data_IF_393156016513
#
_entry.id   IF_393156016513
#
_cell.length_a   1.000
_cell.length_b   1.000
_cell.length_c   1.000
_cell.angle_alpha   90.00
_cell.angle_beta   90.00
_cell.angle_gamma   90.00
#
_symmetry.space_group_name_H-M   'P 1'
#
loop_
_entity.id
_entity.type
_entity.pdbx_description
1 polymer ?
#
# COMPACT_ATOMS: atom_id res chain seq x y z
N UNK A 1 0.95 9.63 -9.33
CA UNK A 1 0.24 8.36 -8.60
C UNK A 1 -0.52 7.86 -9.79
N UNK A 2 -1.35 7.15 -9.81
CA UNK A 2 -2.59 6.32 -10.27
C UNK A 2 -4.00 6.91 -9.38
N UNK A 3 -4.67 7.42 -9.46
CA UNK A 3 -5.91 7.33 -8.81
C UNK A 3 -6.80 6.18 -8.41
N UNK A 4 -7.24 5.90 -7.14
CA UNK A 4 -7.64 4.81 -6.94
C UNK A 4 -9.09 5.31 -6.12
N UNK A 5 -10.01 4.60 -6.93
CA UNK A 5 -11.35 4.79 -6.41
C UNK A 5 -11.65 3.31 -6.28
N UNK A 6 -11.95 2.33 -7.02
CA UNK A 6 -12.27 0.95 -6.38
C UNK A 6 -11.42 0.17 -7.05
N UNK A 7 -10.86 -0.99 -6.65
CA UNK A 7 -10.03 -1.92 -6.85
C UNK A 7 -10.73 -3.55 -6.32
N UNK A 8 -10.38 -4.18 -7.88
CA UNK A 8 -11.45 -5.54 -7.45
C UNK A 8 -10.16 -6.78 -8.17
N UNK A 9 -9.84 -7.88 -6.92
CA UNK A 9 -8.85 -8.85 -8.00
C UNK A 9 -8.47 -10.07 -6.65
N UNK A 10 -7.87 -10.83 -6.82
CA UNK A 10 -7.50 -12.03 -5.74
C UNK A 10 -7.16 -11.60 -4.56
N UNK A 11 -6.95 -12.34 -3.59
CA UNK A 11 -6.09 -11.90 -2.49
C UNK A 11 -5.26 -13.18 -1.68
N UNK A 12 -4.27 -12.42 -1.33
CA UNK A 12 -3.24 -13.59 -0.54
C UNK A 12 -3.16 -13.42 1.11
N UNK A 13 -3.65 -14.75 1.54
CA UNK A 13 -3.68 -14.90 2.84
C UNK A 13 -2.42 -14.96 3.84
N UNK A 14 -1.70 -13.68 4.03
CA UNK A 14 -0.39 -13.78 5.13
C UNK A 14 -0.44 -13.40 6.45
N UNK A 15 -0.80 -15.05 7.78
CA UNK A 15 -1.22 -14.86 8.40
C UNK A 15 0.08 -14.83 9.64
N UNK A 16 0.51 -13.71 9.26
CA UNK A 16 1.91 -12.90 9.82
C UNK A 16 1.67 -11.89 10.71
N UNK A 17 1.82 -11.88 11.81
CA UNK A 17 1.64 -10.73 12.83
C UNK A 17 2.96 -9.66 12.97
N UNK A 18 3.46 -8.69 13.36
CA UNK A 18 4.27 -7.64 13.63
C UNK A 18 5.38 -7.92 12.40
N UNK A 19 5.09 -7.69 11.05
CA UNK A 19 5.44 -7.80 9.82
C UNK A 19 6.28 -6.66 9.98
N UNK A 20 7.90 -6.72 9.77
CA UNK A 20 8.35 -5.66 9.80
C UNK A 20 8.73 -5.08 8.52
N UNK A 21 9.55 -4.33 8.41
CA UNK A 21 10.09 -3.67 6.72
C UNK A 21 11.18 -3.97 6.36
N UNK A 22 12.10 -4.63 7.21
CA UNK A 22 13.10 -5.73 6.48
C UNK A 22 12.55 -7.06 6.16
N UNK A 23 11.50 -7.35 6.73
CA UNK A 23 10.80 -8.85 6.27
C UNK A 23 10.00 -8.45 4.78
N UNK A 24 9.71 -7.09 5.13
CA UNK A 24 9.11 -6.95 3.74
C UNK A 24 9.76 -6.60 2.95
N UNK A 25 11.09 -6.21 2.95
CA UNK A 25 12.17 -5.78 2.10
C UNK A 25 13.99 -5.86 2.83
N UNK A 26 14.07 -6.85 2.84
CA UNK A 26 15.44 -6.86 3.06
C UNK A 26 16.61 -6.08 2.68
N UNK A 27 17.24 -5.25 3.63
CA UNK A 27 18.37 -3.85 3.25
C UNK A 27 19.41 -4.32 1.90
N UNK A 28 19.53 -5.51 1.94
CA UNK A 28 20.70 -5.83 0.91
C UNK A 28 19.74 -4.84 -0.49
N UNK A 29 18.48 -4.95 -0.35
CA UNK A 29 18.22 -4.62 -1.85
C UNK A 29 17.81 -3.16 -1.94
N UNK A 30 18.41 -2.59 -0.34
CA UNK A 30 18.26 -0.95 -0.74
C UNK A 30 19.05 0.05 -1.17
N UNK A 31 20.00 -1.09 -1.62
CA UNK A 31 21.85 -0.18 -2.51
C UNK A 31 20.82 0.15 -3.93
N UNK A 32 19.84 -0.10 -4.22
CA UNK A 32 19.32 -0.13 -5.28
C UNK A 32 18.98 1.73 -5.16
N UNK A 33 19.27 2.17 -6.73
CA UNK A 33 19.49 3.49 -6.86
C UNK A 33 17.72 3.69 -7.94
N UNK A 34 17.33 3.10 -8.11
CA UNK A 34 15.92 3.14 -8.95
C UNK A 34 14.39 2.81 -7.97
N UNK A 35 13.31 3.16 -8.83
CA UNK A 35 12.15 3.20 -8.27
C UNK A 35 11.60 1.75 -8.16
N UNK A 36 11.93 1.41 -9.14
CA UNK A 36 11.54 0.27 -9.80
C UNK A 36 12.59 -1.07 -9.92
N UNK A 37 11.84 -2.41 -10.22
CA UNK A 37 12.79 -3.16 -9.60
C UNK A 37 13.04 -3.76 -8.09
N UNK A 38 11.78 -3.50 -7.29
CA UNK A 38 11.95 -4.67 -5.74
C UNK A 38 10.94 -5.50 -6.10
N UNK A 39 10.45 -6.18 -6.97
CA UNK A 39 9.47 -7.08 -7.05
C UNK A 39 9.95 -8.39 -6.04
N UNK A 40 11.47 -8.65 -6.79
CA UNK A 40 11.97 -9.72 -6.10
C UNK A 40 12.70 -9.92 -4.78
N UNK A 41 12.56 -8.46 -4.08
CA UNK A 41 13.10 -8.24 -3.01
C UNK A 41 11.72 -8.47 -2.04
N UNK A 42 10.54 -8.73 -2.66
CA UNK A 42 9.18 -8.47 -1.41
C UNK A 42 9.68 -9.80 -1.43
N UNK A 43 9.45 -9.51 0.18
CA UNK A 43 9.49 -11.06 1.14
C UNK A 43 10.57 -11.90 0.72
N UNK A 44 11.63 -11.67 0.55
CA UNK A 44 12.72 -12.41 -0.43
C UNK A 44 12.95 -13.69 0.59
N UNK A 45 13.19 -13.43 1.95
CA UNK A 45 13.70 -13.81 2.92
C UNK A 45 12.94 -15.02 3.35
N UNK A 46 11.66 -15.32 3.15
CA UNK A 46 10.16 -15.85 3.50
C UNK A 46 10.33 -16.54 1.67
N UNK A 47 10.35 -16.08 0.62
CA UNK A 47 10.34 -16.88 -0.75
C UNK A 47 11.00 -17.94 -0.92
N UNK A 48 12.47 -17.98 -0.61
CA UNK A 48 13.03 -19.30 0.07
C UNK A 48 12.76 -19.94 0.46
N UNK A 49 11.25 -20.60 1.21
CA UNK A 49 10.64 -21.59 1.71
C UNK A 49 9.52 -21.89 0.50
N UNK A 50 9.93 -23.09 -0.49
CA UNK A 50 8.39 -23.34 -1.46
C UNK A 50 7.10 -23.17 -1.24
N UNK A 51 6.74 -23.66 -0.15
CA UNK A 51 5.73 -23.80 0.86
C UNK A 51 4.66 -22.43 1.76
N UNK A 52 6.07 -20.82 0.95
CA UNK A 52 5.33 -19.72 1.26
C UNK A 52 4.33 -19.17 0.39
N UNK A 53 3.27 -18.56 0.81
CA UNK A 53 2.01 -18.56 0.56
C UNK A 53 2.35 -17.25 -0.88
N UNK A 54 3.07 -16.51 -1.53
CA UNK A 54 3.21 -16.24 -2.47
C UNK A 54 3.88 -16.63 -3.63
N UNK A 55 4.47 -17.97 -3.56
CA UNK A 55 5.17 -18.96 -3.94
C UNK A 55 4.11 -20.35 -4.47
N UNK A 56 2.56 -19.99 -4.18
CA UNK A 56 1.70 -21.03 -4.27
C UNK A 56 1.42 -20.26 -5.75
N UNK A 57 1.13 -21.53 -7.00
CA UNK A 57 0.54 -20.95 -7.93
C UNK A 57 -0.97 -20.34 -7.90
N UNK A 58 -2.02 -20.91 -6.95
CA UNK A 58 -2.85 -20.65 -6.87
C UNK A 58 -3.53 -18.72 -6.19
N UNK A 59 -2.64 -18.63 -6.05
CA UNK A 59 -1.91 -16.88 -5.55
C UNK A 59 -1.73 -16.16 -6.29
N UNK A 60 -0.73 -16.69 -7.48
CA UNK A 60 -0.31 -16.00 -8.65
C UNK A 60 -0.93 -14.73 -9.19
N UNK A 61 -0.88 -13.78 -9.39
CA UNK A 61 -1.53 -12.59 -9.92
C UNK A 61 -1.83 -11.55 -8.89
N UNK A 62 -2.39 -12.23 -7.54
CA UNK A 62 -2.91 -11.58 -6.82
C UNK A 62 -2.50 -9.77 -6.39
N UNK A 63 -3.67 -8.85 -6.26
CA UNK A 63 -3.32 -7.62 -6.15
C UNK A 63 -3.67 -6.82 -5.03
N UNK A 64 -4.29 -7.62 -3.95
CA UNK A 64 -4.61 -7.61 -2.30
C UNK A 64 -3.97 -8.18 -1.28
N UNK A 65 -3.59 -8.06 -0.38
CA UNK A 65 -2.57 -8.74 0.54
C UNK A 65 -3.60 -8.46 2.02
N UNK A 66 -3.90 -9.63 2.41
CA UNK A 66 -4.53 -9.92 4.02
C UNK A 66 -3.19 -10.16 4.50
N UNK A 67 -3.48 -9.63 5.75
CA UNK A 67 -2.07 -9.38 6.91
C UNK A 67 -2.52 -9.78 8.23
N UNK A 68 -1.92 -9.95 9.24
CA UNK A 68 -1.65 -9.83 9.72
C UNK A 68 -1.88 -8.36 10.99
N UNK A 69 -2.22 -8.42 12.36
CA UNK A 69 -2.01 -6.91 13.14
C UNK A 69 -0.24 -6.55 13.16
N UNK A 70 -0.16 -5.54 13.40
CA UNK A 70 1.02 -5.04 13.30
C UNK A 70 1.94 -4.83 12.02
N UNK A 71 0.98 -4.72 10.97
CA UNK A 71 2.04 -4.44 9.49
C UNK A 71 2.53 -3.13 9.06
N UNK A 72 3.98 -3.70 8.92
CA UNK A 72 4.68 -2.51 8.46
C UNK A 72 5.40 -2.04 9.50
N UNK A 73 5.91 -2.58 11.03
CA UNK A 73 6.67 -2.17 11.81
C UNK A 73 8.01 -1.84 11.35
N UNK A 74 8.82 -1.39 12.58
CA UNK A 74 10.32 -0.86 12.09
C UNK A 74 10.53 -0.11 11.98
N UNK A 75 11.39 0.03 11.44
CA UNK A 75 11.96 1.32 10.61
C UNK A 75 11.29 2.10 9.37
N UNK A 76 11.36 3.20 8.91
CA UNK A 76 10.77 3.88 8.23
C UNK A 76 11.70 3.67 6.80
N UNK A 77 10.70 3.12 5.66
CA UNK A 77 11.50 2.54 4.34
C UNK A 77 10.04 2.35 3.43
N UNK A 78 10.37 3.41 2.37
CA UNK A 78 9.64 3.98 1.27
C UNK A 78 9.93 2.73 0.36
N UNK A 79 10.73 2.03 0.62
CA UNK A 79 11.20 0.77 -0.56
C UNK A 79 10.04 -0.35 0.02
N UNK A 80 9.78 -0.24 1.29
CA UNK A 80 8.54 -1.68 1.78
C UNK A 80 7.33 -1.56 0.66
N UNK A 81 7.18 -0.33 0.74
CA UNK A 81 5.65 0.27 -0.38
C UNK A 81 6.26 -0.47 -1.81
N UNK A 82 7.56 0.34 -2.31
CA UNK A 82 7.62 0.18 -3.72
C UNK A 82 7.64 -1.96 -3.80
N UNK A 83 8.49 -2.66 -2.79
CA UNK A 83 8.50 -3.80 -3.12
C UNK A 83 6.90 -4.62 -3.27
N UNK A 84 5.98 -4.09 -2.64
CA UNK A 84 4.68 -4.01 -2.45
C UNK A 84 3.86 -3.86 -3.71
N UNK A 85 4.13 -2.82 -4.15
CA UNK A 85 3.27 -2.34 -5.38
C UNK A 85 3.94 -2.64 -6.82
N UNK A 86 5.69 -3.12 -6.93
CA UNK A 86 6.12 -3.51 -8.20
C UNK A 86 6.09 -5.05 -8.33
N UNK A 87 5.27 -5.83 -7.18
CA UNK A 87 4.91 -7.01 -6.92
C UNK A 87 3.67 -7.09 -8.07
N UNK A 88 2.67 -5.97 -7.13
CA UNK A 88 1.54 -5.77 -7.86
C UNK A 88 0.05 -5.80 -7.05
N UNK A 89 0.72 -5.80 -5.69
CA UNK A 89 -0.02 -5.46 -4.62
C UNK A 89 -0.64 -4.29 -4.74
N UNK A 90 -1.75 -3.88 -4.87
CA UNK A 90 -2.97 -2.17 -4.78
C UNK A 90 -3.09 -2.17 -3.51
N UNK A 91 -3.65 -2.88 -2.80
CA UNK A 91 -3.98 -2.89 -1.36
C UNK A 91 -3.67 -3.94 -0.21
N UNK A 92 -3.44 -2.92 0.72
CA UNK A 92 -2.86 -4.47 2.00
C UNK A 92 -4.15 -3.85 2.98
N UNK A 93 -4.41 -5.26 3.51
CA UNK A 93 -5.40 -5.33 4.79
C UNK A 93 -4.96 -6.14 5.72
N UNK A 94 -4.78 -5.49 7.02
CA UNK A 94 -4.76 -5.69 7.99
C UNK A 94 -5.71 -5.11 9.31
N UNK A 95 -5.64 -5.73 10.64
CA UNK A 95 -6.16 -4.85 11.82
C UNK A 95 -5.32 -4.05 12.29
N UNK A 96 -4.27 -4.07 11.96
CA UNK A 96 -3.29 -2.97 12.10
C UNK A 96 -1.96 -2.56 11.18
N UNK A 97 -1.56 -1.30 11.28
CA UNK A 97 -0.60 -1.05 10.63
C UNK A 97 0.70 0.25 11.70
N UNK A 98 1.71 0.15 11.31
CA UNK A 98 2.40 0.86 11.80
C UNK A 98 2.65 2.23 11.18
N UNK A 99 2.24 3.54 11.83
CA UNK A 99 1.91 4.61 11.57
C UNK A 99 2.85 5.06 10.20
N UNK A 100 4.38 5.13 10.27
CA UNK A 100 4.71 5.51 9.39
C UNK A 100 4.62 5.07 7.69
N UNK A 101 5.06 3.09 7.86
CA UNK A 101 4.60 2.62 7.01
C UNK A 101 3.36 3.07 6.04
N UNK A 102 1.99 2.96 7.18
CA UNK A 102 0.78 3.79 6.42
C UNK A 102 0.91 4.96 6.08
N UNK A 103 1.66 6.37 6.63
CA UNK A 103 1.91 7.04 5.93
C UNK A 103 2.49 7.15 4.76
N UNK A 104 3.32 6.70 4.48
CA UNK A 104 4.37 6.11 3.31
C UNK A 104 3.73 5.41 1.84
N UNK A 105 2.83 4.69 2.29
CA UNK A 105 1.71 3.99 1.64
C UNK A 105 0.78 4.82 0.92
N UNK A 106 0.12 5.38 1.52
CA UNK A 106 -0.98 6.57 1.45
C UNK A 106 0.03 7.18 0.21
N UNK A 107 1.28 8.18 0.81
CA UNK A 107 1.97 9.19 -0.41
C UNK A 107 2.33 8.18 -1.62
N UNK A 108 2.73 6.93 -1.77
CA UNK A 108 2.95 6.08 -2.83
C UNK A 108 1.97 5.39 -3.11
N UNK A 109 0.51 5.58 -3.26
CA UNK A 109 -0.09 5.00 -4.13
C UNK A 109 -0.64 3.62 -3.51
N UNK A 110 -0.58 2.88 -2.24
CA UNK A 110 -0.88 1.50 -1.91
C UNK A 110 -1.78 1.77 -0.67
N UNK A 111 -3.20 1.48 -0.84
CA UNK A 111 -4.07 1.45 -0.20
C UNK A 111 -3.83 0.62 1.21
N UNK A 112 -3.89 1.20 2.13
CA UNK A 112 -3.94 0.25 3.56
C UNK A 112 -5.14 0.23 4.12
N UNK A 113 -6.05 -0.84 3.95
CA UNK A 113 -7.26 -0.90 4.31
C UNK A 113 -7.71 -1.40 6.16
N UNK A 114 -7.92 -0.55 6.80
CA UNK A 114 -7.72 -1.11 8.46
C UNK A 114 -8.96 -1.46 8.80
N UNK A 115 -9.13 -3.20 9.21
CA UNK A 115 -10.41 -3.51 9.45
C UNK A 115 -10.45 -4.53 10.88
N UNK A 116 -11.70 -4.40 11.51
CA UNK A 116 -11.45 -5.69 12.69
C UNK A 116 -10.92 -6.85 12.51
N UNK A 117 -10.17 -7.29 13.85
CA UNK A 117 -8.96 -8.94 13.53
C UNK A 117 -10.17 -9.73 12.83
N UNK A 118 -11.55 -9.67 13.28
CA UNK A 118 -12.42 -10.91 13.06
C UNK A 118 -12.82 -10.68 11.48
N UNK A 119 -12.71 -9.29 10.82
CA UNK A 119 -12.71 -9.36 9.15
C UNK A 119 -11.50 -9.90 8.66
N UNK A 120 -10.26 -9.59 9.24
CA UNK A 120 -8.99 -10.43 8.60
C UNK A 120 -9.21 -12.21 8.60
N UNK A 121 -9.83 -12.40 9.36
CA UNK A 121 -10.05 -14.16 9.80
C UNK A 121 -10.89 -13.99 8.83
N UNK A 122 -12.23 -13.77 8.99
CA UNK A 122 -12.79 -14.17 8.20
C UNK A 122 -12.72 -13.86 6.18
N UNK A 123 -12.14 -13.45 6.37
CA UNK A 123 -11.14 -12.64 4.63
C UNK A 123 -10.27 -14.20 4.95
N UNK A 124 -9.59 -14.31 5.73
CA UNK A 124 -8.45 -15.49 5.55
C UNK A 124 -9.40 -16.93 5.67
N UNK A 125 -10.59 -17.27 5.77
CA UNK A 125 -11.20 -18.30 5.30
C UNK A 125 -12.04 -18.68 4.24
N UNK A 126 -12.04 -17.27 3.75
CA UNK A 126 -12.58 -17.49 2.49
C UNK A 126 -11.80 -17.83 1.39
N UNK A 127 -10.75 -16.94 1.45
CA UNK A 127 -9.42 -17.06 0.74
C UNK A 127 -9.03 -18.48 0.38
N UNK A 128 -9.32 -18.85 1.46
CA UNK A 128 -8.37 -20.67 1.86
C UNK A 128 -9.40 -21.53 1.02
N UNK A 129 -10.86 -20.92 0.98
CA UNK A 129 -11.63 -22.08 0.96
C UNK A 129 -11.81 -21.79 -0.79
N UNK A 130 -11.87 -20.75 -1.16
CA UNK A 130 -11.58 -20.27 -2.56
C UNK A 130 -10.51 -19.18 -3.08
N UNK A 131 -9.31 -19.28 -3.23
CA UNK A 131 -8.46 -18.77 -3.90
C UNK A 131 -8.85 -18.05 -4.95
N UNK A 132 -9.51 -17.87 -5.77
CA UNK A 132 -10.33 -17.71 -6.87
C UNK A 132 -11.50 -16.18 -6.61
N UNK A 133 -11.50 -16.28 -5.42
CA UNK A 133 -12.83 -14.98 -4.66
C UNK A 133 -12.25 -13.81 -5.34
N UNK A 134 -13.01 -13.00 -5.56
CA UNK A 134 -12.90 -11.43 -5.75
C UNK A 134 -12.84 -10.81 -5.03
N UNK A 135 -11.73 -10.11 -4.59
CA UNK A 135 -12.26 -9.49 -3.22
C UNK A 135 -12.05 -7.76 -3.86
N UNK A 136 -13.37 -7.17 -3.44
CA UNK A 136 -13.22 -5.21 -3.95
C UNK A 136 -12.89 -4.83 -3.13
N UNK A 137 -12.66 -3.50 -3.32
CA UNK A 137 -12.46 -2.66 -2.27
C UNK A 137 -12.37 -1.37 -2.04
N UNK A 138 -13.39 -0.75 -1.85
CA UNK A 138 -14.16 0.29 -2.51
C UNK A 138 -13.48 1.69 -1.47
N UNK A 139 -12.83 2.58 -2.39
CA UNK A 139 -12.32 3.54 -1.45
C UNK A 139 -13.13 4.72 -1.55
N UNK A 140 -14.27 5.24 -2.22
CA UNK A 140 -15.19 5.98 -2.31
C UNK A 140 -15.86 5.27 -0.74
N UNK A 141 -16.45 4.53 -0.80
CA UNK A 141 -17.57 3.61 -0.02
C UNK A 141 -17.18 3.22 1.50
N UNK A 142 -15.40 2.90 1.12
CA UNK A 142 -14.80 2.76 2.74
C UNK A 142 -15.01 1.26 2.99
N UNK A 143 -15.65 0.20 1.67
CA UNK A 143 -16.21 -0.66 2.11
C UNK A 143 -15.14 -1.98 1.30
N UNK A 144 -14.90 -3.25 2.29
CA UNK A 144 -14.40 -4.64 1.30
C UNK A 144 -15.55 -5.37 1.30
N UNK A 145 -15.89 -5.79 0.13
CA UNK A 145 -17.02 -6.94 -0.35
C UNK A 145 -16.14 -8.70 -0.76
N UNK A 146 -16.42 -9.59 -0.22
CA UNK A 146 -16.18 -10.64 -0.85
C UNK A 146 -16.83 -12.27 -0.58
N UNK A 147 -17.52 -12.48 -1.80
CA UNK A 147 -18.80 -13.34 -1.64
C UNK A 147 -19.62 -12.54 -1.09
N UNK A 148 -20.25 -13.58 0.15
CA UNK A 148 -21.11 -12.45 1.14
C UNK A 148 -20.91 -11.55 2.31
N UNK A 149 -19.16 -11.69 2.36
CA UNK A 149 -18.89 -10.43 3.31
C UNK A 149 -18.93 -9.53 2.80
N UNK A 150 -19.21 -8.21 3.62
CA UNK A 150 -19.20 -6.96 3.98
C UNK A 150 -19.19 -6.20 5.02
N UNK A 151 -17.58 -5.77 4.86
CA UNK A 151 -16.77 -5.12 6.02
C UNK A 151 -16.33 -3.28 5.48
N UNK A 152 -16.76 -2.51 6.71
CA UNK A 152 -16.41 -0.94 6.53
C UNK A 152 -14.53 -0.94 6.39
N UNK A 153 -13.47 0.01 6.63
CA UNK A 153 -12.24 -0.37 6.93
C UNK A 153 -12.06 1.44 6.49
N UNK A 154 -11.13 1.46 8.01
CA UNK A 154 -10.50 2.93 8.51
C UNK A 154 -9.64 3.15 7.26
N UNK A 155 -9.48 4.55 6.89
CA UNK A 155 -8.52 5.04 6.42
C UNK A 155 -8.69 6.47 6.34
N UNK A 156 -7.36 7.07 6.97
CA UNK A 156 -7.14 8.73 7.22
C UNK A 156 -8.01 9.69 6.06
N UNK A 157 -8.90 10.63 6.53
CA UNK A 157 -9.42 11.59 5.16
C UNK A 157 -8.44 12.18 3.92
N UNK A 158 -7.65 12.50 4.80
CA UNK A 158 -6.16 13.54 3.70
C UNK A 158 -5.77 11.95 3.12
N UNK A 159 -5.50 11.23 3.50
CA UNK A 159 -4.93 9.64 2.42
C UNK A 159 -5.76 9.32 1.85
N UNK A 160 -7.05 9.01 1.63
CA UNK A 160 -8.35 8.53 0.91
C UNK A 160 -8.13 10.22 -0.27
N UNK A 161 -8.08 11.07 0.24
CA UNK A 161 -8.17 12.13 -1.07
C UNK A 161 -6.91 11.86 -1.81
N UNK A 162 -5.70 11.71 -1.30
CA UNK A 162 -4.77 11.62 -2.22
C UNK A 162 -5.04 10.36 -3.11
N UNK A 163 -5.22 9.29 -2.80
CA UNK A 163 -5.34 8.23 -3.28
C UNK A 163 -6.60 8.38 -4.43
N UNK A 164 -7.70 8.82 -3.98
CA UNK A 164 -8.92 9.34 -4.96
C UNK A 164 -8.39 10.16 -6.06
N UNK A 165 -7.42 11.10 -5.90
CA UNK A 165 -7.15 12.18 -6.93
C UNK A 165 -6.20 12.36 -7.37
N UNK A 166 -5.02 10.79 -7.59
CA UNK A 166 -3.82 10.53 -7.63
C UNK A 166 -2.88 11.27 -7.54
N UNK A 167 -2.77 12.35 -6.13
CA UNK A 167 -1.96 12.88 -5.82
C UNK A 167 -0.51 12.63 -4.99
N UNK A 168 0.48 12.46 -5.65
CA UNK A 168 2.13 12.75 -4.97
C UNK A 168 2.32 13.76 -4.23
N UNK A 169 3.38 14.07 -3.60
CA UNK A 169 3.84 15.18 -2.78
C UNK A 169 4.28 16.54 -3.50
N UNK A 170 4.43 15.67 -5.37
CA UNK A 170 4.77 16.63 -6.36
C UNK A 170 3.46 17.64 -7.10
N UNK A 171 1.99 16.05 -7.09
CA UNK A 171 0.99 16.99 -7.87
C UNK A 171 0.57 17.64 -6.61
N UNK A 172 0.51 17.67 -5.00
CA UNK A 172 -0.02 18.34 -4.32
C UNK A 172 0.73 20.20 -4.96
N UNK A 173 2.08 19.93 -4.57
CA UNK A 173 2.71 20.76 -4.89
C UNK A 173 1.95 21.79 -6.05
N UNK A 174 2.06 21.13 -7.22
CA UNK A 174 1.63 21.63 -8.41
C UNK A 174 0.42 22.22 -8.15
N UNK A 175 -1.03 21.91 -7.71
CA UNK A 175 -1.77 22.57 -7.25
C UNK A 175 -1.57 24.04 -6.57
N UNK A 176 -0.58 24.76 -6.09
CA UNK A 176 -0.29 25.68 -5.39
C UNK A 176 0.42 26.71 -6.63
N UNK A 177 0.44 25.89 -7.69
CA UNK A 177 1.40 26.39 -9.11
C UNK A 177 1.01 28.00 -9.04
N UNK A 178 0.09 28.85 -9.19
CA UNK A 178 -0.60 30.22 -9.39
C UNK A 178 -0.35 30.52 -7.98
N UNK A 179 -0.63 30.30 -6.56
CA UNK A 179 0.11 31.06 -5.52
C UNK A 179 1.53 31.40 -4.95
N UNK A 180 2.37 30.01 -5.53
CA UNK A 180 3.62 30.31 -5.53
C UNK A 180 3.71 31.05 -6.92
N UNK A 181 3.79 31.35 -8.22
CA UNK A 181 3.70 32.47 -9.04
C UNK A 181 4.07 34.08 -8.38
N UNK A 182 2.36 34.26 -7.72
CA UNK A 182 2.51 35.57 -7.18
C UNK A 182 2.65 36.21 -6.25
N UNK A 183 3.37 34.86 -5.10
CA UNK A 183 3.92 35.26 -4.27
C UNK A 183 5.33 35.48 -4.91
N UNK A 184 6.10 34.60 -5.65
CA UNK A 184 7.44 35.11 -6.25
C UNK A 184 7.42 36.60 -7.06
N UNK A 185 6.80 37.12 -7.77
CA UNK A 185 6.16 38.42 -8.35
C UNK A 185 5.83 39.43 -7.41
N UNK A 186 5.76 39.45 -6.08
CA UNK A 186 5.97 40.10 -5.31
C UNK A 186 7.18 40.26 -4.16
N UNK A 187 8.10 38.78 -4.35
CA UNK A 187 9.49 38.83 -3.38
C UNK A 187 10.53 39.68 -4.12
N UNK A 188 11.17 40.53 -3.05
CA UNK A 188 12.26 41.39 -3.57
C UNK A 188 13.40 40.63 -4.09
N UNK A 189 13.90 41.47 -5.20
CA UNK A 189 15.16 40.60 -6.60
C UNK A 189 16.03 40.30 -5.71
N UNK A 190 16.30 40.33 -4.36
CA UNK A 190 17.54 40.12 -3.49
C UNK A 190 17.80 38.65 -3.11
N UNK A 191 16.65 38.39 -3.65
CA UNK A 191 16.85 36.67 -3.25
C UNK A 191 16.92 35.65 -4.35
N UNK A 192 17.94 34.65 -4.01
CA UNK A 192 17.45 33.53 -4.88
C UNK A 192 16.29 33.32 -5.34
N UNK A 193 16.31 33.39 -6.56
CA UNK A 193 15.50 32.89 -7.78
C UNK A 193 15.19 31.17 -8.30
N UNK A 194 14.56 30.86 -8.39
CA UNK A 194 14.31 29.45 -8.64
C UNK A 194 14.73 29.70 -10.51
N UNK A 195 15.04 28.72 -10.97
CA UNK A 195 15.08 28.66 -13.02
C UNK A 195 14.60 27.62 -13.46
#
# INVERSE_FOLDING_TARGET
MDAFTTHTGTAVPLRRSNVDTDQIIPAEYLKRISRNGFEDGLFASWRKDPEFVLNQQRHDGATILVAGPDFGTGSSREHAVWALQNYGFKVVISSRFADIFRGNSGKGGLLTAQVPQETVEALWALIDSDPATAVTVDLDKQQIRAGRLSADFDVDGYVRWRLMEGLDDIGITLQSVDLITAFEKQRPGITPTTI
#
